data_IF_321068850859
#
_entry.id   IF_321068850859
#
_cell.length_a   1.000
_cell.length_b   1.000
_cell.length_c   1.000
_cell.angle_alpha   90.00
_cell.angle_beta   90.00
_cell.angle_gamma   90.00
#
_symmetry.space_group_name_H-M   'P 1'
#
loop_
_entity.id
_entity.type
_entity.pdbx_description
1 polymer ?
#
# COMPACT_ATOMS: atom_id res chain seq x y z
N UNK A 1 30.87 -2.76 1.48
CA UNK A 1 29.91 -1.64 2.00
C UNK A 1 30.10 -0.65 0.66
N UNK A 2 28.88 -0.20 -0.38
CA UNK A 2 29.13 0.52 -1.12
C UNK A 2 29.44 2.10 -0.71
N UNK A 3 29.92 3.26 -1.32
CA UNK A 3 29.86 4.28 -0.75
C UNK A 3 28.11 5.09 -0.65
N UNK A 4 27.31 4.37 -1.82
CA UNK A 4 26.32 4.66 -1.28
C UNK A 4 25.61 3.73 -0.36
N UNK A 5 26.01 3.46 0.34
CA UNK A 5 25.57 2.70 1.74
C UNK A 5 25.91 2.91 3.23
N UNK A 6 27.28 3.96 2.69
CA UNK A 6 28.16 4.53 4.05
C UNK A 6 27.33 5.68 3.82
N UNK A 7 27.03 6.33 2.80
CA UNK A 7 25.81 7.59 2.59
C UNK A 7 24.99 7.65 3.33
N UNK A 8 24.08 6.42 2.86
CA UNK A 8 22.92 6.23 3.39
C UNK A 8 23.03 5.88 5.27
N UNK A 9 23.89 5.33 5.88
CA UNK A 9 24.16 5.03 7.25
C UNK A 9 24.58 6.31 7.64
N UNK A 10 24.73 6.92 6.56
CA UNK A 10 25.63 8.80 7.47
C UNK A 10 24.23 9.51 7.85
N UNK A 11 23.24 9.29 6.69
CA UNK A 11 22.16 10.17 7.51
C UNK A 11 21.64 9.58 8.25
N UNK A 12 21.35 8.11 8.68
CA UNK A 12 20.89 7.52 9.30
C UNK A 12 21.38 7.77 10.94
N UNK A 13 22.55 8.00 11.16
CA UNK A 13 23.69 7.93 12.19
C UNK A 13 23.79 9.75 12.70
N UNK A 14 22.95 10.65 11.29
CA UNK A 14 23.00 12.00 11.57
C UNK A 14 21.68 12.24 12.06
N UNK A 15 20.89 11.72 12.06
CA UNK A 15 19.41 11.42 12.73
C UNK A 15 19.53 11.20 13.96
N UNK A 16 20.37 10.05 14.31
CA UNK A 16 20.56 9.20 15.61
C UNK A 16 21.04 10.47 16.51
N UNK A 17 22.07 11.14 16.05
CA UNK A 17 22.76 11.58 16.58
C UNK A 17 22.54 13.28 17.02
N UNK A 18 21.55 13.54 16.18
CA UNK A 18 20.87 15.23 16.32
C UNK A 18 19.52 14.22 17.06
N UNK A 19 18.42 13.39 17.34
CA UNK A 19 18.09 13.24 18.46
C UNK A 19 18.63 12.85 19.81
N UNK A 20 20.24 12.52 19.91
CA UNK A 20 20.96 12.11 21.00
C UNK A 20 21.47 13.60 21.69
N UNK A 21 21.42 14.68 20.57
CA UNK A 21 22.37 16.01 21.26
C UNK A 21 20.83 17.11 21.64
N UNK A 22 19.81 16.40 21.32
CA UNK A 22 18.56 17.38 22.01
C UNK A 22 18.08 16.71 23.56
N UNK A 23 19.11 15.68 23.92
CA UNK A 23 19.24 15.14 25.33
C UNK A 23 19.66 15.79 26.26
N UNK A 24 21.24 16.17 25.41
CA UNK A 24 22.13 16.63 26.62
C UNK A 24 22.24 17.91 26.64
N UNK A 25 21.49 18.61 26.02
CA UNK A 25 21.23 20.49 26.31
C UNK A 25 20.92 20.51 27.21
N UNK A 26 20.57 20.23 28.49
CA UNK A 26 18.93 20.83 29.57
C UNK A 26 20.34 19.75 30.83
N UNK A 27 21.62 19.82 31.26
CA UNK A 27 22.07 20.10 32.47
C UNK A 27 23.11 20.56 32.18
N UNK A 28 23.36 21.84 32.41
CA UNK A 28 24.45 22.50 32.95
C UNK A 28 24.35 24.23 32.88
N UNK A 29 23.41 24.61 33.97
CA UNK A 29 23.65 25.74 35.01
C UNK A 29 22.81 25.88 35.58
N UNK A 30 23.70 25.55 37.54
CA UNK A 30 23.84 25.78 38.39
C UNK A 30 24.80 25.90 39.10
N UNK A 31 25.05 27.07 39.20
CA UNK A 31 25.87 27.53 40.60
C UNK A 31 26.55 28.51 40.59
N UNK A 32 26.23 29.70 41.02
CA UNK A 32 26.91 30.75 41.77
C UNK A 32 25.95 32.24 42.47
N UNK A 33 26.65 31.92 43.18
CA UNK A 33 25.53 32.66 44.44
C UNK A 33 25.75 34.21 44.80
N UNK A 34 24.89 35.25 45.04
CA UNK A 34 25.28 35.93 45.86
C UNK A 34 25.10 37.64 44.92
N UNK A 35 24.19 38.28 45.23
CA UNK A 35 24.18 39.58 45.76
C UNK A 35 22.95 40.69 45.32
N UNK A 36 22.56 40.99 46.51
CA UNK A 36 21.18 41.81 46.47
C UNK A 36 21.41 43.39 45.40
N UNK A 37 20.54 43.21 44.49
CA UNK A 37 19.86 44.43 44.39
C UNK A 37 18.12 44.34 44.02
N UNK A 38 17.80 45.02 44.83
CA UNK A 38 16.13 45.41 44.67
C UNK A 38 15.81 45.85 43.42
N UNK A 39 15.75 45.79 42.18
CA UNK A 39 14.75 46.39 41.00
C UNK A 39 13.43 46.03 41.03
N UNK A 40 12.19 46.40 41.35
CA UNK A 40 10.61 46.46 40.99
C UNK A 40 10.53 47.02 39.57
N UNK A 41 10.43 46.33 38.45
CA UNK A 41 9.95 45.60 37.32
C UNK A 41 9.01 44.91 37.39
N UNK A 42 7.85 45.34 37.53
CA UNK A 42 6.48 44.34 36.64
C UNK A 42 6.76 43.65 35.52
N UNK A 43 7.42 42.88 35.45
CA UNK A 43 7.45 41.71 34.31
C UNK A 43 6.65 40.45 34.55
N UNK A 44 5.13 40.68 34.96
CA UNK A 44 4.32 39.89 34.83
C UNK A 44 4.64 38.75 33.34
N UNK A 45 5.53 37.86 33.10
CA UNK A 45 5.84 36.95 32.66
C UNK A 45 4.37 36.15 32.92
N UNK A 46 3.64 36.21 31.99
CA UNK A 46 2.46 35.11 31.83
C UNK A 46 3.25 34.11 31.53
N UNK A 47 2.92 33.13 32.61
CA UNK A 47 3.61 31.59 32.45
C UNK A 47 2.04 31.23 31.53
N UNK A 48 2.58 30.98 29.96
CA UNK A 48 1.84 30.45 29.05
C UNK A 48 1.35 29.31 29.58
N UNK A 49 0.27 28.98 30.27
CA UNK A 49 -0.15 27.77 30.64
C UNK A 49 -0.32 27.03 29.06
N UNK A 50 0.78 26.00 29.26
CA UNK A 50 0.99 25.28 28.15
C UNK A 50 -0.30 24.55 27.86
N UNK A 51 -0.54 23.93 27.03
CA UNK A 51 -1.94 23.21 27.05
C UNK A 51 -1.78 21.84 26.82
N UNK A 52 -2.62 21.28 26.91
CA UNK A 52 -1.93 19.74 27.49
C UNK A 52 -1.53 18.89 26.17
N UNK A 53 -1.10 19.68 25.35
CA UNK A 53 -1.16 19.08 23.88
C UNK A 53 0.59 19.94 23.34
N UNK A 54 0.40 20.99 24.05
CA UNK A 54 1.61 22.05 23.27
C UNK A 54 2.70 21.22 22.56
N UNK A 55 3.95 20.49 23.98
CA UNK A 55 4.63 20.22 23.34
C UNK A 55 4.69 18.65 22.07
N UNK A 56 3.47 17.92 22.13
CA UNK A 56 3.44 17.05 21.11
C UNK A 56 2.93 18.00 19.96
N UNK A 57 2.26 18.67 20.07
CA UNK A 57 1.96 19.22 18.73
C UNK A 57 3.24 20.00 17.85
N UNK A 58 3.52 20.66 18.58
CA UNK A 58 5.10 21.29 18.13
C UNK A 58 6.13 20.14 17.54
N UNK A 59 6.49 18.73 18.52
CA UNK A 59 6.91 18.01 17.75
C UNK A 59 5.94 17.36 16.54
N UNK A 60 4.61 17.54 16.28
CA UNK A 60 4.45 16.90 15.11
C UNK A 60 4.10 18.14 13.99
N UNK A 61 4.34 19.83 14.23
CA UNK A 61 4.77 20.41 13.22
C UNK A 61 6.10 20.73 13.06
N UNK A 62 7.25 20.25 13.42
CA UNK A 62 8.25 20.23 13.38
C UNK A 62 8.64 18.76 12.55
N UNK A 63 8.24 17.61 12.60
CA UNK A 63 8.33 16.53 11.70
C UNK A 63 7.57 16.87 10.13
N UNK A 64 6.26 17.15 10.74
CA UNK A 64 5.43 17.83 9.33
C UNK A 64 6.58 18.82 8.33
N UNK A 65 6.64 19.92 8.71
CA UNK A 65 7.71 20.75 8.49
C UNK A 65 9.13 20.05 7.79
N UNK A 66 9.61 18.83 8.31
CA UNK A 66 10.74 18.51 8.28
C UNK A 66 10.33 17.15 6.64
N UNK A 67 9.43 16.92 7.03
CA UNK A 67 9.78 15.65 6.17
C UNK A 67 7.92 15.70 5.06
N UNK A 68 7.64 16.47 5.18
CA UNK A 68 6.08 16.55 4.49
C UNK A 68 5.78 16.78 2.87
N UNK A 69 5.57 16.16 2.01
CA UNK A 69 5.85 16.72 0.45
C UNK A 69 5.18 18.01 0.22
N UNK A 70 4.24 18.46 0.69
CA UNK A 70 3.57 20.02 0.75
C UNK A 70 3.79 20.62 1.60
N UNK A 71 5.01 20.92 2.47
CA UNK A 71 5.28 21.84 3.67
C UNK A 71 5.31 23.25 3.23
N UNK A 72 5.07 23.24 2.27
CA UNK A 72 4.99 25.21 1.87
C UNK A 72 3.75 25.49 1.89
N UNK A 73 2.50 24.72 1.49
CA UNK A 73 1.19 24.58 1.86
C UNK A 73 0.27 24.30 3.26
N UNK A 74 1.35 24.14 4.06
CA UNK A 74 1.02 24.28 5.59
C UNK A 74 0.84 25.50 6.25
N UNK A 75 -0.17 26.14 7.26
CA UNK A 75 0.21 27.16 8.32
C UNK A 75 1.18 27.50 8.59
N UNK A 76 1.57 28.48 9.01
CA UNK A 76 2.63 29.37 9.69
C UNK A 76 2.38 28.96 10.96
N UNK A 77 3.55 28.63 11.86
CA UNK A 77 3.59 28.27 12.74
C UNK A 77 2.92 28.71 14.23
N UNK A 78 2.91 30.75 13.70
CA UNK A 78 2.78 31.23 14.69
C UNK A 78 1.02 31.46 14.65
N UNK A 79 0.17 30.86 13.54
CA UNK A 79 -1.14 30.61 13.16
C UNK A 79 -1.57 29.97 14.00
N UNK A 80 -0.79 28.39 14.12
CA UNK A 80 -1.00 27.10 14.79
C UNK A 80 -1.79 27.21 16.02
N UNK A 81 -2.79 26.37 16.50
CA UNK A 81 -3.75 26.21 17.56
C UNK A 81 -2.87 24.92 18.25
N UNK A 82 -2.19 25.08 19.33
CA UNK A 82 -1.28 23.87 19.35
C UNK A 82 -1.78 23.58 21.29
N UNK A 83 -3.09 23.76 21.27
CA UNK A 83 -4.15 23.71 22.45
C UNK A 83 -4.74 22.05 21.88
N UNK A 84 -4.71 22.19 20.63
CA UNK A 84 -5.95 20.85 19.75
C UNK A 84 -5.13 19.64 20.39
N UNK A 85 -5.53 18.60 20.49
CA UNK A 85 -4.89 17.46 20.23
C UNK A 85 -4.51 16.83 19.13
N UNK A 86 -3.32 16.23 19.18
CA UNK A 86 -2.51 15.84 18.17
C UNK A 86 -2.78 15.21 17.13
N UNK A 87 -3.83 14.63 16.43
CA UNK A 87 -4.65 14.27 15.57
C UNK A 87 -5.08 14.60 14.49
N UNK A 88 -5.83 15.65 15.47
CA UNK A 88 -6.51 16.60 15.32
C UNK A 88 -5.66 18.27 14.24
N UNK A 89 -4.41 18.34 15.24
CA UNK A 89 -3.84 19.24 15.05
C UNK A 89 -2.63 18.73 13.32
N UNK A 90 -2.53 17.13 13.56
CA UNK A 90 -1.90 16.86 12.26
C UNK A 90 -2.73 16.63 10.84
N UNK A 91 -4.10 16.64 11.03
CA UNK A 91 -5.31 16.79 10.29
C UNK A 91 -5.10 18.63 9.82
N UNK A 92 -5.11 19.13 10.69
CA UNK A 92 -5.19 20.79 9.75
C UNK A 92 -3.85 21.29 9.58
N UNK A 93 -2.90 20.50 9.38
CA UNK A 93 -1.49 20.91 8.42
C UNK A 93 -1.56 19.97 6.94
N UNK A 94 -2.63 19.73 6.57
CA UNK A 94 -2.46 19.46 5.67
C UNK A 94 -3.04 19.69 4.50
N UNK A 95 -2.42 20.22 3.23
CA UNK A 95 -2.37 19.99 2.08
C UNK A 95 -3.55 19.91 1.64
N UNK A 96 -4.67 20.61 0.38
CA UNK A 96 -6.04 19.93 0.02
C UNK A 96 -5.72 19.02 -1.00
N UNK A 97 -4.42 19.14 -1.63
CA UNK A 97 -4.03 18.07 -2.17
C UNK A 97 -3.20 16.73 -1.46
N UNK A 98 -3.33 16.49 -0.35
CA UNK A 98 -3.68 15.35 0.42
C UNK A 98 -4.27 14.47 0.67
N UNK A 99 -4.88 13.37 0.05
CA UNK A 99 -5.55 12.55 0.35
C UNK A 99 -4.91 11.15 1.42
N UNK A 100 -3.58 10.96 1.57
CA UNK A 100 -3.05 9.89 1.84
C UNK A 100 -2.27 9.87 3.43
N UNK A 101 -1.90 11.31 3.82
CA UNK A 101 -1.18 11.09 5.16
C UNK A 101 -2.36 10.84 6.67
N UNK A 102 -2.00 10.02 7.12
CA UNK A 102 -2.52 9.87 8.41
C UNK A 102 -1.62 10.00 9.72
N UNK A 103 -1.79 9.79 10.92
CA UNK A 103 -1.46 10.10 12.18
C UNK A 103 -2.54 8.96 13.14
N UNK A 104 -1.59 8.32 14.18
CA UNK A 104 -2.37 7.54 15.12
C UNK A 104 -1.80 7.33 16.28
N UNK A 105 -2.59 7.80 17.50
CA UNK A 105 -2.42 7.77 18.79
C UNK A 105 -2.62 6.16 19.31
N UNK A 106 -1.70 5.40 20.51
CA UNK A 106 -2.11 4.57 20.98
C UNK A 106 -1.24 3.24 20.13
N UNK A 107 -0.97 2.35 21.46
CA UNK A 107 0.27 1.70 20.81
C UNK A 107 -0.64 0.82 19.77
N UNK A 108 -1.64 0.38 19.18
CA UNK A 108 -1.63 -0.20 18.15
C UNK A 108 -0.86 0.36 17.03
N UNK A 109 0.69 0.33 16.90
CA UNK A 109 1.25 0.97 15.52
C UNK A 109 0.41 0.12 14.43
N UNK A 110 -0.12 1.12 13.62
CA UNK A 110 -0.75 0.26 12.74
C UNK A 110 0.59 0.41 11.48
N UNK A 111 1.19 -1.23 12.18
CA UNK A 111 2.17 -2.00 11.23
C UNK A 111 0.83 -2.20 10.68
N UNK A 112 0.55 -2.65 9.39
CA UNK A 112 0.18 -3.52 7.98
C UNK A 112 -0.54 -4.82 9.35
N UNK A 113 -1.66 -4.08 9.83
CA UNK A 113 -2.30 -5.34 11.02
C UNK A 113 -2.61 -6.58 10.19
N UNK A 114 -2.28 -7.62 9.95
CA UNK A 114 -2.56 -8.75 9.35
C UNK A 114 -3.59 -9.44 9.83
N UNK A 115 -4.39 -8.77 10.90
CA UNK A 115 -5.65 -8.92 11.32
C UNK A 115 -6.69 -8.71 10.48
N UNK A 116 -7.27 -9.82 10.30
CA UNK A 116 -8.69 -10.01 9.66
C UNK A 116 -9.18 -10.18 10.61
N UNK A 117 -10.36 -9.17 10.47
CA UNK A 117 -11.12 -9.52 11.90
C UNK A 117 -12.29 -10.79 11.47
N UNK A 118 -12.70 -11.27 10.65
CA UNK A 118 -13.37 -12.80 10.80
C UNK A 118 -12.55 -13.88 9.74
N UNK A 119 -11.72 -13.44 9.27
CA UNK A 119 -11.13 -14.72 8.88
C UNK A 119 -11.36 -14.81 7.53
N UNK A 120 -12.42 -13.66 7.07
CA UNK A 120 -12.43 -13.74 5.39
C UNK A 120 -13.08 -12.36 4.88
N UNK A 121 -12.50 -11.41 3.77
CA UNK A 121 -12.57 -10.27 3.71
C UNK A 121 -14.24 -10.17 2.69
N UNK A 122 -14.43 -9.11 2.87
CA UNK A 122 -15.94 -8.90 2.56
C UNK A 122 -16.36 -7.36 1.67
N UNK A 123 -17.21 -7.34 1.01
CA UNK A 123 -17.95 -5.96 0.77
C UNK A 123 -19.58 -5.75 0.94
N UNK A 124 -19.64 -4.76 1.41
CA UNK A 124 -21.33 -4.92 1.93
C UNK A 124 -22.18 -3.87 0.85
N UNK A 125 -23.20 -4.41 0.67
CA UNK A 125 -23.81 -4.11 -0.27
C UNK A 125 -25.26 -3.52 -0.19
N UNK A 126 -25.98 -2.93 -0.78
CA UNK A 126 -27.33 -2.76 -0.26
C UNK A 126 -28.67 -1.66 -1.47
N UNK A 127 -29.34 -2.60 -1.44
CA UNK A 127 -30.51 -1.98 -2.20
C UNK A 127 -31.54 -0.71 -1.81
N UNK A 128 -30.68 -0.01 -0.61
CA UNK A 128 -31.99 0.68 0.33
C UNK A 128 -32.87 -0.02 1.05
N UNK A 129 -33.33 -1.15 0.87
CA UNK A 129 -34.29 -2.35 2.02
C UNK A 129 -33.20 -3.12 2.42
N UNK A 130 -32.45 -3.79 1.96
CA UNK A 130 -31.40 -5.30 2.35
C UNK A 130 -30.26 -5.01 2.62
N UNK A 131 -29.53 -4.62 3.60
CA UNK A 131 -28.05 -4.73 3.39
C UNK A 131 -27.51 -6.11 3.84
N UNK A 132 -26.43 -6.44 2.79
CA UNK A 132 -25.55 -7.60 3.01
C UNK A 132 -24.02 -7.08 2.86
N UNK A 133 -23.55 -8.05 3.07
CA UNK A 133 -21.83 -8.32 2.51
C UNK A 133 -21.72 -9.72 1.34
N UNK A 134 -20.84 -9.73 0.42
CA UNK A 134 -20.79 -10.77 -0.05
C UNK A 134 -19.10 -10.49 -0.38
N UNK A 135 -18.47 -11.98 0.11
CA UNK A 135 -16.94 -12.86 0.50
C UNK A 135 -16.11 -12.41 -0.67
N UNK A 136 -15.29 -12.07 -0.91
CA UNK A 136 -14.73 -11.21 -1.07
C UNK A 136 -13.33 -12.35 -1.73
N UNK A 137 -13.12 -13.07 -0.38
CA UNK A 137 -12.10 -14.52 -0.39
C UNK A 137 -11.87 -14.53 1.18
N UNK A 138 -11.69 -15.96 1.65
CA UNK A 138 -11.12 -16.48 2.46
C UNK A 138 -9.87 -17.05 3.18
N UNK A 139 -9.62 -16.33 4.23
CA UNK A 139 -8.37 -16.52 4.62
C UNK A 139 -8.39 -17.85 5.69
N UNK A 140 -9.21 -18.01 6.87
CA UNK A 140 -9.43 -18.94 7.54
C UNK A 140 -9.68 -20.39 7.19
N UNK A 141 -8.34 -21.11 7.50
CA UNK A 141 -8.87 -22.10 7.28
C UNK A 141 -9.97 -23.08 7.93
N UNK A 142 -10.32 -22.75 9.41
CA UNK A 142 -11.90 -23.29 9.56
C UNK A 142 -12.69 -22.67 8.97
N UNK A 143 -12.98 -21.76 8.20
CA UNK A 143 -13.87 -21.26 7.64
C UNK A 143 -13.96 -21.83 5.86
N UNK A 144 -12.90 -22.34 6.02
CA UNK A 144 -13.28 -23.34 4.45
C UNK A 144 -13.58 -24.55 4.60
N UNK A 145 -13.09 -24.75 5.49
CA UNK A 145 -14.00 -26.13 5.96
C UNK A 145 -15.60 -26.64 6.24
N UNK A 146 -15.72 -25.54 6.89
CA UNK A 146 -17.14 -25.12 7.35
C UNK A 146 -17.89 -24.46 5.59
N UNK A 147 -17.39 -24.13 4.75
CA UNK A 147 -17.67 -24.48 3.39
C UNK A 147 -18.03 -22.71 2.88
N UNK A 148 -17.56 -21.77 3.83
CA UNK A 148 -17.19 -20.36 3.07
C UNK A 148 -17.04 -19.64 2.27
N UNK A 149 -16.87 -19.67 1.15
CA UNK A 149 -15.85 -19.25 0.09
C UNK A 149 -16.86 -17.74 -0.89
N UNK A 150 -15.57 -17.71 -1.40
CA UNK A 150 -16.16 -16.40 -2.39
C UNK A 150 -17.58 -16.49 -2.97
N UNK A 151 -18.06 -15.41 -3.44
CA UNK A 151 -19.29 -15.43 -3.80
C UNK A 151 -20.27 -15.23 -2.44
N UNK A 152 -20.08 -15.75 -1.51
CA UNK A 152 -21.35 -15.83 -0.33
C UNK A 152 -21.97 -14.90 0.19
N UNK A 153 -22.82 -14.85 0.12
CA UNK A 153 -23.67 -13.64 1.25
C UNK A 153 -23.96 -14.03 2.23
N UNK A 154 -23.68 -12.88 3.23
CA UNK A 154 -23.97 -13.01 4.69
C UNK A 154 -24.11 -11.24 5.20
N UNK A 155 -24.56 -11.82 6.56
CA UNK A 155 -24.64 -10.33 7.55
C UNK A 155 -23.97 -11.12 8.54
N UNK A 156 -23.12 -9.88 9.43
CA UNK A 156 -21.99 -9.80 10.11
C UNK A 156 -22.87 -9.00 11.56
N UNK A 157 -23.43 -9.93 12.63
CA UNK A 157 -23.73 -9.44 13.83
C UNK A 157 -22.76 -9.87 15.05
N UNK A 158 -21.91 -9.12 15.77
CA UNK A 158 -21.25 -9.16 16.52
C UNK A 158 -20.33 -10.54 16.32
N UNK A 159 -20.61 -11.42 16.82
CA UNK A 159 -19.16 -12.48 16.36
C UNK A 159 -19.87 -13.70 15.77
N UNK A 160 -21.01 -13.36 14.86
CA UNK A 160 -21.59 -14.27 14.26
C UNK A 160 -21.65 -13.88 12.67
N UNK A 161 -21.74 -14.60 11.87
CA UNK A 161 -21.50 -14.97 10.06
C UNK A 161 -22.85 -15.69 10.12
N UNK A 162 -23.89 -15.07 9.57
CA UNK A 162 -24.81 -15.47 8.91
C UNK A 162 -24.95 -15.41 7.82
N UNK A 163 -24.93 -16.76 7.14
CA UNK A 163 -25.10 -17.18 5.56
C UNK A 163 -26.46 -16.99 5.20
N UNK A 164 -26.26 -16.36 3.76
CA UNK A 164 -28.27 -16.41 3.34
C UNK A 164 -27.88 -16.25 1.99
N UNK A 165 -29.24 -15.96 1.54
CA UNK A 165 -29.54 -15.90 0.06
C UNK A 165 -30.32 -14.40 0.07
N UNK A 166 -30.05 -13.98 -0.99
CA UNK A 166 -31.25 -13.00 -1.51
C UNK A 166 -32.58 -13.32 -2.00
N UNK A 167 -33.68 -13.32 -1.87
CA UNK A 167 -34.84 -13.25 -2.25
C UNK A 167 -35.95 -12.23 -2.45
N UNK A 168 -37.01 -12.27 -2.82
CA UNK A 168 -38.09 -10.96 -3.23
C UNK A 168 -37.77 -10.48 -2.09
N UNK A 169 -38.30 -11.20 -0.77
CA UNK A 169 -38.65 -10.42 0.18
C UNK A 169 -36.93 -9.68 1.01
N UNK A 170 -36.37 -9.77 0.05
CA UNK A 170 -34.92 -9.50 1.36
C UNK A 170 -33.44 -10.55 1.08
N UNK A 171 -32.94 -10.76 2.58
CA UNK A 171 -31.58 -11.48 2.91
C UNK A 171 -33.09 -12.56 3.62
N UNK A 172 -32.46 -13.61 3.23
CA UNK A 172 -32.94 -15.60 3.98
C UNK A 172 -31.52 -15.59 4.79
N UNK A 173 -31.75 -15.89 5.67
CA UNK A 173 -30.67 -16.63 6.62
C UNK A 173 -30.73 -18.69 6.58
N UNK A 174 -29.70 -18.88 6.25
CA UNK A 174 -29.24 -20.68 5.49
C UNK A 174 -28.75 -20.85 6.69
N UNK A 175 -27.79 -20.53 7.60
CA UNK A 175 -26.73 -20.97 8.21
C UNK A 175 -26.51 -20.09 9.04
N UNK A 176 -26.29 -20.61 10.39
CA UNK A 176 -24.70 -19.39 11.21
C UNK A 176 -23.40 -19.86 11.53
N UNK A 177 -22.85 -19.86 11.66
CA UNK A 177 -21.43 -19.66 12.01
C UNK A 177 -20.74 -18.52 13.29
N UNK A 178 -20.62 -19.18 14.18
CA UNK A 178 -19.73 -18.76 14.91
C UNK A 178 -18.64 -18.09 14.95
N UNK A 179 -18.10 -16.58 14.47
CA UNK A 179 -17.46 -15.68 14.02
C UNK A 179 -16.07 -16.40 15.28
N UNK A 180 -15.15 -16.79 14.33
CA UNK A 180 -13.68 -16.71 15.15
C UNK A 180 -12.95 -15.25 16.05
N UNK A 181 -12.52 -15.83 16.90
CA UNK A 181 -11.46 -13.96 17.57
C UNK A 181 -10.56 -13.73 16.20
N UNK A 182 -10.41 -12.90 16.18
CA UNK A 182 -9.45 -11.73 15.18
C UNK A 182 -8.34 -12.99 14.98
N UNK A 183 -8.58 -13.42 13.64
CA UNK A 183 -7.57 -14.36 12.72
C UNK A 183 -6.16 -13.31 12.06
N UNK A 184 -5.13 -13.47 12.47
CA UNK A 184 -3.84 -12.81 11.80
C UNK A 184 -3.94 -13.39 10.62
N UNK A 185 -4.10 -13.14 9.04
CA UNK A 185 -3.42 -13.31 8.29
C UNK A 185 -1.67 -13.33 8.11
N UNK A 186 -1.34 -14.41 8.07
CA UNK A 186 0.49 -14.87 7.87
C UNK A 186 0.64 -14.66 6.31
N UNK A 187 -0.23 -15.42 5.60
CA UNK A 187 0.44 -15.25 4.29
C UNK A 187 -0.17 -14.24 3.19
N UNK A 188 0.50 -13.18 2.81
CA UNK A 188 0.52 -12.57 1.49
C UNK A 188 -0.05 -12.51 0.13
N UNK A 189 0.45 -14.05 -0.33
CA UNK A 189 -0.51 -15.02 -1.70
C UNK A 189 -0.85 -15.47 -1.06
N UNK A 190 -2.69 -15.14 -1.94
CA UNK A 190 -3.44 -15.79 -1.04
C UNK A 190 -3.73 -17.30 -1.93
N UNK A 191 -2.87 -17.50 -3.27
CA UNK A 191 -3.43 -18.57 -4.00
C UNK A 191 -2.09 -18.15 -5.41
N UNK A 192 -1.30 -19.41 -5.82
CA UNK A 192 -0.44 -19.22 -6.86
C UNK A 192 -0.76 -20.79 -7.63
N UNK A 193 -0.61 -20.67 -9.00
CA UNK A 193 -1.26 -21.70 -9.95
C UNK A 193 -0.19 -21.77 -10.86
N UNK A 194 0.08 -22.88 -11.74
CA UNK A 194 0.55 -22.91 -13.02
C UNK A 194 -0.69 -23.76 -14.47
N UNK A 195 -1.06 -22.94 -14.82
CA UNK A 195 -1.88 -23.32 -16.40
C UNK A 195 -1.24 -23.63 -17.40
N UNK A 196 -1.54 -24.84 -18.31
CA UNK A 196 -1.05 -25.05 -19.45
C UNK A 196 -2.04 -24.21 -20.37
N UNK A 197 -1.92 -23.50 -21.13
CA UNK A 197 -2.40 -22.86 -22.39
C UNK A 197 -1.65 -23.17 -23.53
N UNK A 198 -2.59 -23.80 -24.20
CA UNK A 198 -1.72 -24.17 -25.26
C UNK A 198 -0.40 -24.56 -25.17
N UNK A 199 0.92 -24.26 -25.53
CA UNK A 199 2.23 -24.40 -25.78
C UNK A 199 3.00 -23.52 -24.61
N UNK A 200 2.17 -22.44 -23.94
CA UNK A 200 2.89 -21.85 -22.90
C UNK A 200 2.49 -22.21 -21.80
N UNK A 201 3.41 -22.17 -20.45
CA UNK A 201 3.10 -22.41 -19.13
C UNK A 201 3.10 -21.00 -18.11
N UNK A 202 1.95 -20.70 -17.61
CA UNK A 202 1.44 -19.84 -17.51
C UNK A 202 1.20 -19.73 -15.89
N UNK A 203 1.97 -18.71 -15.15
CA UNK A 203 2.17 -18.76 -13.79
C UNK A 203 0.53 -17.78 -13.56
N UNK A 204 0.26 -18.04 -12.26
CA UNK A 204 -1.03 -17.02 -11.69
C UNK A 204 -0.92 -16.70 -10.53
N UNK A 205 -0.78 -15.47 -9.77
CA UNK A 205 -0.37 -15.16 -8.29
C UNK A 205 -1.54 -14.40 -7.95
N UNK A 206 -2.47 -14.95 -7.43
CA UNK A 206 -2.88 -13.92 -6.08
C UNK A 206 -2.18 -13.25 -5.28
N UNK A 207 -1.67 -12.26 -5.18
CA UNK A 207 -0.99 -11.32 -4.15
C UNK A 207 -1.86 -10.25 -3.66
N UNK A 208 -1.86 -10.55 -2.05
CA UNK A 208 -3.51 -9.41 -1.02
C UNK A 208 -2.10 -8.06 -0.42
N UNK A 209 -0.55 -8.36 -0.70
CA UNK A 209 0.04 -7.17 -0.11
C UNK A 209 1.26 -7.49 -0.27
N UNK A 210 2.19 -6.43 -0.36
CA UNK A 210 3.21 -5.79 -0.16
C UNK A 210 4.01 -6.05 1.20
N UNK A 211 3.98 -6.97 1.79
CA UNK A 211 4.69 -6.70 2.63
C UNK A 211 5.85 -8.03 2.85
N UNK A 212 5.63 -9.07 3.71
CA UNK A 212 6.73 -10.38 4.11
C UNK A 212 6.93 -10.81 2.38
N UNK A 213 8.58 -10.95 2.40
CA UNK A 213 9.19 -11.88 1.10
C UNK A 213 8.81 -13.11 1.09
N UNK A 214 9.06 -13.54 1.93
CA UNK A 214 8.79 -15.20 2.50
C UNK A 214 8.37 -16.01 1.26
N UNK A 215 6.78 -15.67 1.05
CA UNK A 215 5.42 -16.20 0.39
C UNK A 215 6.18 -16.00 -0.57
N UNK A 216 6.12 -14.64 -1.07
CA UNK A 216 6.58 -14.17 -2.44
C UNK A 216 8.01 -14.87 -3.15
N UNK A 217 8.99 -15.66 -2.44
CA UNK A 217 10.08 -16.27 -2.80
C UNK A 217 9.92 -17.05 -3.03
N UNK A 218 8.97 -18.29 -2.14
CA UNK A 218 8.68 -19.46 -2.57
C UNK A 218 8.10 -19.64 -4.09
N UNK A 219 7.44 -19.06 -4.15
CA UNK A 219 6.30 -18.76 -5.39
C UNK A 219 6.93 -18.34 -6.72
N UNK A 220 8.05 -17.42 -6.52
CA UNK A 220 9.21 -16.67 -7.44
C UNK A 220 9.33 -17.80 -8.34
N UNK A 221 10.58 -18.59 -6.84
CA UNK A 221 10.96 -19.75 -6.98
C UNK A 221 10.12 -20.78 -8.05
N UNK A 222 9.08 -21.53 -7.61
CA UNK A 222 8.30 -21.96 -8.12
C UNK A 222 8.44 -21.98 -9.31
N UNK A 223 8.09 -20.90 -9.80
CA UNK A 223 7.59 -19.99 -11.26
C UNK A 223 9.01 -20.30 -12.15
N UNK A 224 9.88 -19.95 -11.52
CA UNK A 224 11.10 -20.10 -12.14
C UNK A 224 12.14 -21.64 -12.38
N UNK A 225 11.70 -22.82 -10.99
CA UNK A 225 11.80 -24.21 -11.77
C UNK A 225 11.24 -24.81 -12.66
N UNK A 226 9.89 -24.10 -12.75
CA UNK A 226 9.04 -24.68 -13.92
C UNK A 226 9.23 -23.87 -15.33
N UNK A 227 10.01 -22.80 -14.96
CA UNK A 227 9.83 -22.14 -16.49
C UNK A 227 8.91 -21.44 -17.17
N UNK A 228 7.73 -20.49 -16.50
CA UNK A 228 6.65 -20.17 -17.37
C UNK A 228 7.14 -19.23 -18.14
N UNK A 229 6.06 -19.33 -19.28
CA UNK A 229 6.27 -18.28 -20.48
C UNK A 229 5.55 -17.07 -20.40
N UNK A 230 4.63 -16.74 -19.45
CA UNK A 230 3.55 -15.56 -18.96
C UNK A 230 3.32 -15.86 -17.59
N UNK A 231 3.00 -14.58 -16.89
CA UNK A 231 2.21 -14.39 -15.87
C UNK A 231 1.28 -13.64 -15.78
N UNK A 232 0.33 -14.04 -14.77
CA UNK A 232 -1.09 -13.01 -14.58
C UNK A 232 -0.74 -12.42 -13.10
N UNK A 233 -0.90 -11.60 -12.76
CA UNK A 233 -0.50 -11.08 -11.64
C UNK A 233 -1.72 -10.52 -11.08
N UNK A 234 -2.33 -10.82 -10.08
CA UNK A 234 -3.98 -10.48 -9.43
C UNK A 234 -3.83 -9.42 -8.31
N UNK A 235 -4.04 -8.36 -8.75
CA UNK A 235 -3.01 -7.07 -7.52
C UNK A 235 -4.50 -6.82 -6.98
N UNK A 236 -5.85 -6.98 -7.37
CA UNK A 236 -7.40 -6.46 -7.52
C UNK A 236 -7.70 -6.27 -5.55
N UNK A 237 -7.13 -6.96 -5.21
CA UNK A 237 -7.43 -6.97 -3.38
C UNK A 237 -6.18 -6.02 -2.81
N UNK A 238 -5.07 -5.75 -3.56
CA UNK A 238 -3.68 -5.05 -3.04
C UNK A 238 -3.60 -3.57 -3.02
N UNK A 239 -3.91 -3.47 -1.49
CA UNK A 239 -3.50 -1.72 -1.31
C UNK A 239 -2.53 -1.25 -1.35
N UNK A 240 -1.57 -1.86 -1.49
CA UNK A 240 -0.09 -1.88 -1.72
C UNK A 240 0.98 -2.53 -0.46
N UNK A 241 1.41 -1.25 -0.31
CA UNK A 241 2.54 -1.69 1.18
C UNK A 241 4.44 -1.63 0.63
N UNK A 242 5.09 -2.22 1.09
CA UNK A 242 6.86 -1.98 1.08
C UNK A 242 6.81 -1.56 -0.38
N UNK A 243 7.09 -0.64 -0.42
CA UNK A 243 8.34 -0.14 -1.95
C UNK A 243 9.79 -1.72 -1.89
N UNK A 244 10.28 -1.76 -0.99
CA UNK A 244 11.25 -2.81 -0.99
C UNK A 244 10.89 -4.26 -1.40
N UNK A 245 9.36 -4.79 -1.23
CA UNK A 245 8.92 -6.03 -1.35
C UNK A 245 8.51 -5.51 -2.95
N UNK A 246 8.19 -4.45 -3.40
CA UNK A 246 7.51 -3.98 -4.69
C UNK A 246 8.51 -4.28 -5.47
N UNK A 247 9.74 -3.70 -5.15
CA UNK A 247 11.11 -3.45 -5.96
C UNK A 247 11.82 -5.35 -6.05
N UNK A 248 11.33 -6.22 -5.46
CA UNK A 248 11.86 -7.38 -5.23
C UNK A 248 11.10 -8.10 -6.11
N UNK A 249 9.42 -8.17 -6.34
CA UNK A 249 9.09 -9.05 -7.37
C UNK A 249 9.50 -8.15 -8.25
N UNK A 250 9.59 -6.79 -8.74
CA UNK A 250 9.47 -6.31 -10.13
C UNK A 250 10.88 -6.82 -10.44
N UNK A 251 11.98 -6.49 -9.75
CA UNK A 251 13.16 -7.67 -10.11
C UNK A 251 13.26 -8.58 -10.79
N UNK A 252 12.04 -9.31 -10.22
CA UNK A 252 11.95 -10.61 -10.46
C UNK A 252 11.28 -11.18 -11.96
N UNK A 253 10.44 -10.08 -11.93
CA UNK A 253 9.59 -10.55 -13.52
C UNK A 253 9.99 -9.65 -14.51
N UNK A 254 10.51 -8.77 -14.50
CA UNK A 254 11.84 -7.46 -15.37
C UNK A 254 12.41 -8.62 -16.46
N UNK A 255 12.54 -8.08 -18.05
CA UNK A 255 12.99 -8.37 -18.78
C UNK A 255 14.67 -8.36 -18.37
N UNK A 256 15.60 -8.87 -19.22
CA UNK A 256 16.78 -8.83 -19.47
C UNK A 256 17.12 -7.07 -19.61
N UNK A 257 16.53 -6.25 -20.61
CA UNK A 257 16.72 -5.33 -21.04
C UNK A 257 16.52 -4.00 -20.02
N UNK A 258 15.79 -4.64 -18.35
CA UNK A 258 15.38 -3.99 -17.51
C UNK A 258 16.80 -3.61 -16.59
N UNK A 259 17.36 -5.19 -16.96
CA UNK A 259 19.00 -4.68 -15.69
C UNK A 259 19.17 -3.97 -15.57
N UNK A 260 19.99 -3.09 -14.11
CA UNK A 260 20.25 -1.91 -13.83
C UNK A 260 19.76 -0.51 -14.11
N UNK A 261 18.58 -0.74 -15.09
CA UNK A 261 17.86 0.47 -15.42
C UNK A 261 17.30 1.30 -13.94
N UNK A 262 16.75 2.30 -14.29
CA UNK A 262 15.69 2.92 -12.74
C UNK A 262 14.68 2.18 -12.96
N UNK A 263 14.37 1.29 -11.61
CA UNK A 263 13.01 0.90 -11.35
C UNK A 263 12.23 2.05 -10.97
N UNK A 264 12.74 2.93 -9.97
CA UNK A 264 12.27 4.51 -9.44
C UNK A 264 12.89 5.45 -9.27
N UNK A 265 12.42 6.46 -9.19
CA UNK A 265 12.58 7.95 -9.24
C UNK A 265 12.17 8.60 -7.63
N UNK A 266 12.62 9.18 -7.16
CA UNK A 266 12.01 10.02 -6.28
C UNK A 266 12.08 11.46 -5.55
N UNK A 267 11.60 12.13 -6.02
CA UNK A 267 11.25 13.58 -5.61
C UNK A 267 11.19 13.80 -4.03
N UNK A 268 11.71 14.49 -3.46
CA UNK A 268 10.90 15.50 -1.90
C UNK A 268 10.60 16.25 -2.04
N UNK A 269 10.31 17.05 -0.70
CA UNK A 269 10.27 18.72 -0.46
C UNK A 269 11.77 19.21 -0.77
N UNK A 270 11.63 21.03 -0.43
CA UNK A 270 12.66 21.75 -0.64
C UNK A 270 13.89 21.00 0.42
N UNK A 271 13.58 20.95 1.44
CA UNK A 271 14.88 20.67 3.14
C UNK A 271 14.88 19.22 2.46
N UNK A 272 14.21 18.20 2.29
CA UNK A 272 14.83 16.68 2.03
C UNK A 272 15.49 16.85 0.58
N UNK A 273 14.99 17.12 -0.33
CA UNK A 273 15.93 17.74 -1.34
C UNK A 273 17.14 18.42 -1.20
N UNK A 274 17.38 19.31 -0.64
CA UNK A 274 18.52 19.54 0.17
C UNK A 274 19.65 18.78 1.21
N UNK A 275 18.85 17.99 1.69
CA UNK A 275 19.96 16.96 2.63
C UNK A 275 20.74 16.01 1.60
N UNK A 276 19.57 15.12 0.53
CA UNK A 276 19.95 14.63 -0.66
C UNK A 276 20.99 14.84 -1.48
N UNK A 277 20.94 16.16 -1.60
CA UNK A 277 21.84 16.78 -2.22
C UNK A 277 23.48 16.63 -1.97
N UNK A 278 23.12 17.79 -0.57
CA UNK A 278 24.18 17.39 0.76
C UNK A 278 24.87 16.18 0.47
N UNK A 279 24.65 15.01 0.75
CA UNK A 279 25.08 13.95 1.10
C UNK A 279 24.88 13.15 -0.27
N UNK A 280 24.42 13.14 -0.95
CA UNK A 280 24.62 12.01 -2.63
C UNK A 280 25.19 13.00 -4.00
N UNK A 281 25.02 14.48 -4.06
CA UNK A 281 25.28 15.13 -4.79
C UNK A 281 23.61 15.12 -6.36
N UNK A 282 22.57 14.84 -5.67
CA UNK A 282 21.45 14.21 -6.08
C UNK A 282 20.35 15.18 -5.46
N UNK A 283 19.22 15.77 -5.91
CA UNK A 283 18.41 16.16 -4.91
C UNK A 283 17.29 14.90 -5.17
N UNK A 284 17.58 14.08 -5.97
CA UNK A 284 16.84 13.52 -6.21
C UNK A 284 16.91 11.51 -5.95
N UNK A 285 16.39 10.84 -5.16
CA UNK A 285 16.79 9.34 -5.31
C UNK A 285 16.47 8.30 -6.46
N UNK A 286 17.21 7.30 -6.39
CA UNK A 286 17.00 6.39 -7.52
C UNK A 286 17.11 4.93 -7.00
N UNK A 287 16.63 4.30 -7.37
CA UNK A 287 16.17 3.13 -7.29
C UNK A 287 16.68 1.94 -8.64
N UNK A 288 17.38 1.30 -8.79
CA UNK A 288 17.75 0.66 -9.46
C UNK A 288 17.34 -1.11 -9.81
N UNK A 289 16.86 -1.22 -10.85
CA UNK A 289 16.46 -3.01 -10.87
C UNK A 289 17.88 -3.63 -10.67
N UNK A 290 17.77 -4.98 -9.96
CA UNK A 290 18.54 -6.12 -10.03
C UNK A 290 18.63 -7.19 -10.91
N UNK A 291 20.40 -7.43 -11.34
CA UNK A 291 20.31 -8.32 -11.84
C UNK A 291 19.95 -9.82 -10.72
N UNK A 292 19.54 -10.84 -11.25
CA UNK A 292 18.72 -11.91 -10.33
C UNK A 292 20.24 -12.59 -10.20
N UNK A 293 19.93 -13.29 -9.47
CA UNK A 293 21.30 -14.25 -8.76
C UNK A 293 20.86 -15.56 -8.33
N UNK A 294 19.30 -15.93 -9.12
CA UNK A 294 18.64 -16.98 -9.39
C UNK A 294 18.94 -18.47 -8.16
N UNK A 295 18.94 -18.34 -6.81
CA UNK A 295 19.18 -18.87 -5.91
C UNK A 295 20.81 -18.49 -5.84
N UNK A 296 21.54 -18.30 -6.06
CA UNK A 296 23.04 -18.32 -6.13
C UNK A 296 23.76 -16.95 -5.31
N UNK A 297 23.26 -17.36 -3.82
CA UNK A 297 23.57 -16.02 -2.99
C UNK A 297 23.14 -16.90 -1.18
N UNK A 298 23.89 -15.64 -0.68
CA UNK A 298 23.46 -16.11 0.77
C UNK A 298 21.98 -16.07 1.10
N UNK A 299 22.00 -17.02 2.35
CA UNK A 299 20.26 -17.54 2.79
C UNK A 299 19.76 -16.03 2.80
N UNK A 300 18.48 -16.10 2.34
CA UNK A 300 17.32 -14.91 2.14
C UNK A 300 17.68 -13.39 1.09
N UNK A 301 18.74 -13.75 0.48
CA UNK A 301 18.89 -12.92 -0.86
C UNK A 301 18.57 -13.71 -2.01
N UNK A 302 18.30 -14.23 -1.98
CA UNK A 302 17.46 -15.04 -3.50
C UNK A 302 16.50 -14.47 -3.96
N UNK A 303 17.39 -13.89 -5.62
CA UNK A 303 15.94 -13.34 -6.25
C UNK A 303 16.13 -14.08 -7.72
N UNK A 304 15.07 -14.64 -8.01
CA UNK A 304 14.78 -15.66 -9.34
C UNK A 304 13.92 -14.80 -10.20
N UNK A 305 14.80 -14.28 -11.93
CA UNK A 305 14.45 -14.22 -12.63
C UNK A 305 13.84 -15.11 -13.80
N UNK A 306 12.34 -14.15 -13.82
CA UNK A 306 11.72 -15.03 -14.42
C UNK A 306 11.74 -14.59 -16.15
N UNK A 307 12.64 -13.65 -16.42
CA UNK A 307 12.55 -12.78 -17.83
C UNK A 307 11.38 -12.69 -18.31
N UNK A 308 10.45 -12.19 -18.34
CA UNK A 308 9.18 -12.16 -19.17
C UNK A 308 9.31 -11.40 -19.85
N UNK A 309 8.73 -11.55 -21.05
CA UNK A 309 8.57 -10.39 -22.02
C UNK A 309 7.47 -9.11 -21.92
N UNK A 310 6.13 -9.87 -21.18
CA UNK A 310 5.00 -9.27 -20.87
C UNK A 310 4.33 -9.85 -19.47
N UNK A 311 3.61 -9.30 -19.00
CA UNK A 311 2.42 -9.64 -17.24
C UNK A 311 1.54 -8.75 -17.38
N UNK A 312 0.61 -9.68 -17.33
CA UNK A 312 -1.48 -9.24 -16.88
C UNK A 312 -1.33 -9.19 -15.56
N UNK A 313 -1.70 -7.99 -15.37
CA UNK A 313 -1.74 -7.40 -13.87
C UNK A 313 -3.35 -7.25 -14.10
N UNK A 314 -4.09 -8.43 -13.04
CA UNK A 314 -5.67 -7.58 -12.85
C UNK A 314 -5.75 -7.05 -11.36
N UNK A 315 -6.60 -5.79 -11.80
CA UNK A 315 -6.79 -4.53 -11.07
C UNK A 315 -7.95 -4.38 -10.71
N UNK A 316 -8.45 -3.34 -9.70
CA UNK A 316 -9.70 -3.11 -8.86
C UNK A 316 -9.18 -1.31 -8.87
N UNK A 317 -10.08 -0.71 -8.58
CA UNK A 317 -10.00 0.60 -8.12
C UNK A 317 -9.48 0.30 -6.34
N UNK A 318 -9.40 -0.22 -5.98
CA UNK A 318 -8.33 -0.88 -4.68
C UNK A 318 -7.33 -1.03 -4.88
N UNK A 319 -6.69 -1.11 -6.40
CA UNK A 319 -4.88 -1.66 -6.25
C UNK A 319 -4.60 -0.13 -6.47
N UNK A 320 -3.47 -0.40 -5.56
CA UNK A 320 -3.33 1.23 -5.12
C UNK A 320 -1.86 0.79 -4.86
N UNK A 321 -0.84 2.01 -4.99
CA UNK A 321 0.49 2.92 -4.01
C UNK A 321 1.56 1.75 -4.93
N UNK A 322 2.01 0.50 -3.91
CA UNK A 322 3.21 -0.53 -4.45
C UNK A 322 2.42 -1.06 -5.57
N UNK A 323 1.07 -1.46 -5.95
CA UNK A 323 0.86 -2.00 -7.02
C UNK A 323 0.69 -1.38 -8.27
N UNK A 324 0.39 0.05 -7.55
CA UNK A 324 0.51 0.91 -9.08
C UNK A 324 2.10 1.50 -9.44
N UNK A 325 2.93 0.82 -8.31
CA UNK A 325 4.46 1.25 -8.63
C UNK A 325 4.95 0.45 -9.71
N UNK A 326 4.77 -0.94 -8.95
CA UNK A 326 5.25 -1.95 -9.79
C UNK A 326 4.82 -2.04 -11.26
N UNK A 327 3.22 -1.59 -11.70
CA UNK A 327 2.65 -1.26 -13.04
C UNK A 327 3.26 -0.41 -13.67
N UNK A 328 3.63 0.85 -13.52
CA UNK A 328 4.34 2.15 -14.03
C UNK A 328 5.92 1.85 -13.97
N UNK A 329 6.86 1.15 -13.33
CA UNK A 329 7.79 0.74 -13.41
C UNK A 329 8.24 -0.43 -14.36
N UNK A 330 7.70 -0.78 -14.29
CA UNK A 330 7.63 -2.43 -15.64
C UNK A 330 7.44 -1.67 -17.07
N UNK A 331 6.23 -0.92 -17.04
CA UNK A 331 5.86 -0.09 -18.42
C UNK A 331 7.03 0.35 -19.51
N UNK A 332 7.81 0.95 -18.63
CA UNK A 332 9.21 1.53 -19.71
C UNK A 332 10.28 0.06 -20.41
N UNK A 333 9.94 -1.02 -19.90
CA UNK A 333 10.75 -2.18 -20.11
C UNK A 333 10.50 -3.56 -20.86
N UNK A 334 9.18 -3.28 -20.73
CA UNK A 334 8.23 -4.53 -21.18
C UNK A 334 7.16 -4.07 -20.73
N UNK A 335 5.87 -5.06 -22.05
CA UNK A 335 4.44 -4.83 -21.89
C UNK A 335 4.05 -5.55 -20.78
N UNK A 336 3.14 -4.29 -20.12
CA UNK A 336 2.23 -4.73 -18.98
C UNK A 336 0.84 -4.75 -19.27
N UNK A 337 0.17 -5.36 -19.20
CA UNK A 337 -1.70 -5.31 -19.95
C UNK A 337 -2.05 -5.18 -18.83
N UNK A 338 -3.00 -4.50 -18.57
CA UNK A 338 -3.92 -4.43 -17.10
C UNK A 338 -5.58 -4.35 -17.65
N UNK A 339 -6.10 -5.08 -16.49
CA UNK A 339 -6.91 -5.65 -16.94
C UNK A 339 -8.22 -5.54 -15.55
N UNK A 340 -8.96 -4.75 -15.24
CA UNK A 340 -9.84 -4.58 -14.71
C UNK A 340 -10.75 -4.09 -13.73
N UNK A 341 -10.78 -3.04 -13.25
CA UNK A 341 -11.34 -1.53 -13.00
C UNK A 341 -9.44 -1.03 -12.99
N UNK A 342 -10.21 0.40 -13.25
CA UNK A 342 -8.86 1.73 -13.06
C UNK A 342 -8.44 1.55 -11.94
N UNK A 343 -6.82 1.82 -11.33
CA UNK A 343 -6.52 1.93 -9.98
C UNK A 343 -6.89 2.72 -9.13
N UNK A 344 -6.18 3.20 -8.08
CA UNK A 344 -6.76 4.09 -7.17
C UNK A 344 -6.31 5.14 -6.68
N UNK A 345 -4.88 5.10 -7.51
CA UNK A 345 -4.70 6.53 -7.92
C UNK A 345 -3.63 7.31 -7.08
N UNK A 346 -2.93 6.31 -6.37
CA UNK A 346 -1.74 6.69 -4.65
C UNK A 346 -0.23 6.41 -5.72
N UNK A 347 -0.02 7.76 -6.34
CA UNK A 347 1.26 8.13 -6.83
C UNK A 347 2.66 8.57 -6.34
N UNK A 348 2.60 9.03 -4.94
CA UNK A 348 2.95 9.17 -3.19
C UNK A 348 3.63 8.39 -2.71
N UNK A 349 4.69 8.73 -1.85
CA UNK A 349 5.39 7.62 -1.13
C UNK A 349 4.93 8.34 0.51
N UNK A 350 5.12 7.49 1.67
CA UNK A 350 5.20 8.07 2.87
C UNK A 350 5.95 6.95 4.06
N UNK A 351 6.78 7.57 4.78
CA UNK A 351 7.22 6.89 6.17
C UNK A 351 6.60 7.15 7.04
N UNK A 352 6.68 6.14 8.16
CA UNK A 352 6.22 5.98 9.42
C UNK A 352 7.33 7.08 10.25
N UNK A 353 6.62 8.14 11.21
CA UNK A 353 7.50 8.81 12.02
C UNK A 353 6.80 8.69 13.32
N UNK A 354 7.88 7.75 14.35
CA UNK A 354 7.39 7.32 15.30
C UNK A 354 7.58 8.13 16.56
N UNK A 355 6.52 8.61 18.15
CA UNK A 355 7.39 9.00 18.63
C UNK A 355 6.98 8.27 20.09
N UNK A 356 7.89 7.19 20.70
CA UNK A 356 7.94 6.75 21.93
C UNK A 356 7.09 7.09 23.09
N UNK A 357 7.69 8.64 23.49
CA UNK A 357 7.49 9.11 24.52
C UNK A 357 5.87 9.91 24.51
N UNK A 358 5.60 10.09 23.40
CA UNK A 358 4.14 10.15 23.23
C UNK A 358 2.93 9.22 22.53
N UNK A 359 3.75 8.31 22.22
CA UNK A 359 2.88 7.00 21.34
C UNK A 359 2.25 7.99 20.55
N UNK A 360 2.75 8.30 19.40
CA UNK A 360 2.42 8.54 18.34
C UNK A 360 2.85 8.21 17.52
N UNK A 361 2.47 8.07 16.00
CA UNK A 361 2.99 7.43 14.68
C UNK A 361 2.04 8.55 13.87
N UNK A 362 2.89 9.20 13.11
CA UNK A 362 2.30 10.23 11.86
C UNK A 362 3.10 9.22 10.52
N UNK A 363 2.29 9.33 9.81
CA UNK A 363 2.52 8.90 8.10
C UNK A 363 2.37 9.65 7.41
N UNK A 364 2.99 10.78 6.70
CA UNK A 364 3.02 11.81 5.86
C UNK A 364 3.22 11.20 4.91
N UNK A 365 2.91 12.25 4.00
CA UNK A 365 3.33 12.02 2.37
C UNK A 365 4.44 13.00 2.16
N UNK A 366 5.61 11.90 2.27
CA UNK A 366 6.90 12.75 1.66
C UNK A 366 7.77 12.48 0.40
N UNK A 367 7.61 11.82 -0.35
CA UNK A 367 7.77 11.90 -1.79
C UNK A 367 6.72 11.52 -2.82
N UNK A 368 7.13 11.94 -3.99
CA UNK A 368 6.51 11.54 -5.28
C UNK A 368 7.73 10.51 -5.75
N UNK A 369 6.85 9.67 -6.68
CA UNK A 369 7.88 8.58 -7.11
C UNK A 369 7.51 8.47 -8.91
N UNK A 370 7.90 8.09 -9.88
CA UNK A 370 8.29 8.28 -11.18
C UNK A 370 9.01 6.94 -11.27
N UNK A 371 8.70 7.01 -12.79
CA UNK A 371 9.14 5.46 -13.64
C UNK A 371 10.52 6.11 -14.12
N UNK A 372 11.25 5.19 -14.73
CA UNK A 372 12.36 5.67 -15.75
C UNK A 372 12.40 6.26 -17.16
N UNK A 373 11.27 6.78 -17.18
CA UNK A 373 10.33 8.00 -18.56
C UNK A 373 10.06 9.00 -17.58
N UNK A 374 9.98 9.13 -16.23
CA UNK A 374 9.77 10.31 -15.57
C UNK A 374 8.08 9.96 -15.63
N UNK A 375 7.41 9.10 -15.67
CA UNK A 375 5.58 8.75 -15.60
C UNK A 375 5.25 8.98 -14.13
N UNK A 376 4.45 9.25 -13.79
CA UNK A 376 4.21 8.95 -12.34
C UNK A 376 2.33 8.49 -12.45
N UNK A 377 1.38 7.64 -10.51
CA UNK A 377 0.26 7.64 -11.14
C UNK A 377 -0.11 9.15 -10.59
N UNK A 378 -1.34 9.61 -11.59
CA UNK A 378 -2.42 10.43 -10.79
C UNK A 378 -3.11 10.16 -10.33
N UNK A 379 -4.08 10.88 -9.97
CA UNK A 379 -4.68 10.81 -8.70
C UNK A 379 -6.23 9.89 -9.15
N UNK A 380 -6.32 10.11 -10.31
CA UNK A 380 -6.98 9.28 -10.79
C UNK A 380 -7.38 7.43 -11.50
N UNK A 381 -6.03 6.96 -11.05
CA UNK A 381 -5.10 5.76 -11.48
C UNK A 381 -4.64 5.48 -12.69
N UNK A 382 -4.33 4.14 -12.60
CA UNK A 382 -3.70 4.08 -14.00
C UNK A 382 -5.08 3.06 -14.80
N UNK A 383 -5.68 3.68 -16.00
CA UNK A 383 -6.25 3.21 -16.84
C UNK A 383 -5.77 1.39 -17.01
N UNK A 384 -7.04 0.97 -17.28
CA UNK A 384 -7.31 -0.33 -17.69
C UNK A 384 -6.72 -0.46 -18.97
N UNK A 385 -6.61 -1.59 -19.98
CA UNK A 385 -6.41 -1.88 -21.34
C UNK A 385 -7.84 -2.76 -21.31
N UNK A 386 -8.38 -3.52 -20.38
CA UNK A 386 -9.28 -4.23 -20.87
C UNK A 386 -10.41 -4.29 -19.62
N UNK A 387 -11.94 -3.57 -19.88
CA UNK A 387 -12.38 -3.48 -18.73
C UNK A 387 -13.16 -3.95 -18.25
N UNK A 388 -13.08 -4.44 -16.51
CA UNK A 388 -13.96 -6.04 -16.02
C UNK A 388 -14.54 -5.95 -14.53
N UNK A 389 -15.34 -5.01 -14.00
CA UNK A 389 -15.62 -4.94 -12.83
C UNK A 389 -15.72 -5.94 -12.50
N UNK A 390 -15.33 -6.36 -10.98
CA UNK A 390 -15.41 -7.43 -10.25
C UNK A 390 -16.55 -6.74 -8.69
N UNK A 391 -17.26 -6.17 -9.20
CA UNK A 391 -18.39 -5.97 -8.35
C UNK A 391 -19.48 -7.04 -7.62
N UNK A 392 -20.61 -6.95 -7.31
CA UNK A 392 -21.57 -7.90 -6.91
C UNK A 392 -21.84 -8.74 -8.06
N UNK A 393 -22.00 -9.92 -7.99
CA UNK A 393 -22.71 -11.02 -8.44
C UNK A 393 -23.17 -12.52 -8.02
N UNK A 394 -23.96 -12.26 -8.61
CA UNK A 394 -24.44 -14.49 -8.01
C UNK A 394 -23.45 -15.08 -8.26
N UNK A 395 -23.26 -15.47 -9.30
CA UNK A 395 -22.09 -16.18 -9.80
C UNK A 395 -20.82 -16.03 -10.14
N UNK A 396 -20.28 -15.57 -8.85
CA UNK A 396 -19.07 -14.74 -8.37
C UNK A 396 -17.65 -16.51 -8.24
N UNK A 397 -17.13 -16.41 -8.98
CA UNK A 397 -16.25 -17.26 -9.29
C UNK A 397 -15.15 -17.37 -7.93
N UNK A 398 -14.44 -18.66 -7.62
CA UNK A 398 -13.43 -18.39 -7.04
C UNK A 398 -12.22 -17.86 -7.66
N UNK A 399 -11.21 -17.05 -7.17
CA UNK A 399 -10.04 -16.57 -7.43
C UNK A 399 -9.40 -17.91 -8.08
N UNK A 400 -8.47 -17.86 -9.24
CA UNK A 400 -7.67 -19.03 -10.29
C UNK A 400 -8.25 -19.90 -11.02
N UNK A 401 -9.91 -19.72 -10.98
CA UNK A 401 -10.73 -20.63 -11.74
C UNK A 401 -10.46 -19.72 -13.25
N UNK A 402 -10.57 -20.85 -14.09
CA UNK A 402 -10.24 -20.17 -15.81
C UNK A 402 -11.22 -19.65 -16.16
N UNK A 403 -12.40 -20.23 -15.50
CA UNK A 403 -13.57 -19.25 -16.43
C UNK A 403 -14.24 -18.24 -15.07
N UNK A 404 -12.98 -17.37 -14.10
CA UNK A 404 -13.39 -16.35 -13.47
C UNK A 404 -13.04 -15.39 -15.00
N UNK A 405 -13.83 -14.34 -14.59
CA UNK A 405 -14.07 -12.88 -15.65
C UNK A 405 -12.62 -12.35 -16.29
N UNK A 406 -11.85 -11.83 -15.00
CA UNK A 406 -10.78 -11.24 -15.13
C UNK A 406 -9.64 -12.09 -15.80
N UNK A 407 -9.09 -13.04 -14.85
CA UNK A 407 -8.34 -14.41 -15.64
C UNK A 407 -8.74 -15.05 -16.89
N UNK A 408 -9.95 -15.33 -16.96
CA UNK A 408 -10.67 -15.86 -18.72
C UNK A 408 -9.98 -14.81 -19.46
N UNK A 409 -10.45 -13.18 -19.04
CA UNK A 409 -9.97 -12.68 -20.80
C UNK A 409 -8.44 -12.51 -20.76
N UNK A 410 -7.26 -12.26 -19.78
CA UNK A 410 -5.93 -12.82 -19.75
C UNK A 410 -5.37 -14.07 -20.02
N UNK A 411 -6.12 -15.13 -19.68
CA UNK A 411 -5.93 -16.28 -20.67
C UNK A 411 -6.26 -16.61 -21.62
N UNK A 412 -7.19 -15.53 -22.47
CA UNK A 412 -8.27 -15.83 -23.90
C UNK A 412 -6.97 -14.86 -24.99
N UNK A 413 -6.06 -13.46 -23.97
CA UNK A 413 -5.62 -13.10 -24.70
C UNK A 413 -4.18 -13.55 -24.69
N UNK A 414 -3.63 -14.84 -24.01
CA UNK A 414 -2.53 -15.23 -23.76
C UNK A 414 -2.06 -16.12 -25.28
N UNK A 415 -3.46 -17.25 -25.37
CA UNK A 415 -4.18 -17.74 -26.60
C UNK A 415 -4.05 -17.24 -27.63
N UNK A 416 -4.61 -15.96 -27.83
CA UNK A 416 -4.65 -15.41 -29.23
C UNK A 416 -3.17 -14.94 -29.39
N UNK A 417 -1.95 -15.03 -28.87
CA UNK A 417 -0.79 -14.85 -29.45
C UNK A 417 -0.50 -12.98 -29.63
N UNK A 418 -1.54 -12.16 -29.52
CA UNK A 418 -1.66 -10.56 -29.65
C UNK A 418 -0.76 -10.05 -28.33
N UNK A 419 0.07 -9.70 -29.04
CA UNK A 419 1.06 -8.46 -28.87
C UNK A 419 0.23 -7.40 -28.29
N UNK A 420 -0.32 -6.96 -27.72
CA UNK A 420 -0.81 -5.96 -27.10
C UNK A 420 0.44 -4.70 -27.21
N UNK A 421 1.12 -4.04 -28.13
CA UNK A 421 1.80 -3.20 -27.85
C UNK A 421 1.42 -1.82 -27.31
N UNK A 422 1.97 -1.40 -26.37
CA UNK A 422 1.30 -0.30 -25.75
C UNK A 422 0.84 1.04 -26.35
N UNK A 423 -0.05 1.32 -26.83
CA UNK A 423 -0.59 2.68 -27.69
C UNK A 423 -1.72 2.79 -27.17
N UNK A 424 -2.01 4.26 -26.85
CA UNK A 424 -2.37 4.69 -26.53
C UNK A 424 -4.38 3.86 -26.49
N UNK A 425 -4.25 3.67 -25.88
CA UNK A 425 -5.42 2.53 -25.24
C UNK A 425 -7.05 3.28 -25.14
N UNK A 426 -7.62 3.18 -26.05
CA UNK A 426 -9.31 3.27 -26.27
C UNK A 426 -9.60 2.10 -25.57
N UNK A 427 -9.72 2.41 -24.44
CA UNK A 427 -10.15 0.94 -23.37
C UNK A 427 -11.09 0.06 -24.00
N UNK A 428 -11.58 -0.99 -25.06
CA UNK A 428 -11.94 -1.78 -25.49
C UNK A 428 -12.65 -2.32 -24.27
N UNK A 429 -13.59 -1.63 -24.29
CA UNK A 429 -14.69 -2.51 -23.24
C UNK A 429 -15.18 -4.03 -24.01
N UNK A 430 -14.78 -4.66 -23.51
CA UNK A 430 -15.07 -6.32 -23.56
C UNK A 430 -16.75 -6.04 -22.87
N UNK A 431 -17.84 -5.78 -23.48
CA UNK A 431 -19.15 -5.37 -22.93
C UNK A 431 -19.53 -7.23 -22.29
N UNK A 432 -19.09 -6.77 -21.05
CA UNK A 432 -19.48 -7.21 -20.02
C UNK A 432 -20.96 -6.81 -19.39
N UNK A 433 -22.14 -7.55 -19.13
CA UNK A 433 -23.10 -7.16 -19.35
C UNK A 433 -22.82 -6.84 -17.21
N UNK A 434 -22.66 -5.66 -17.01
CA UNK A 434 -22.75 -5.46 -15.61
C UNK A 434 -23.99 -6.42 -15.13
N UNK A 435 -24.14 -7.32 -14.43
CA UNK A 435 -25.55 -7.47 -13.92
C UNK A 435 -25.33 -6.97 -12.41
N UNK A 436 -25.49 -5.66 -12.60
CA UNK A 436 -26.09 -4.80 -12.00
C UNK A 436 -27.61 -4.72 -11.14
N UNK A 437 -27.87 -5.86 -10.33
CA UNK A 437 -29.08 -6.29 -9.88
C UNK A 437 -29.55 -5.43 -9.11
N UNK A 438 -29.81 -4.25 -9.02
CA UNK A 438 -29.77 -2.56 -8.26
C UNK A 438 -29.02 -2.65 -6.76
N UNK A 439 -27.98 -3.81 -6.88
CA UNK A 439 -27.04 -3.44 -5.65
C UNK A 439 -26.28 -2.09 -5.76
N UNK A 440 -25.93 -1.45 -4.58
CA UNK A 440 -24.94 -0.49 -4.53
C UNK A 440 -23.80 -0.89 -3.56
N UNK A 441 -22.79 -1.02 -3.27
CA UNK A 441 -21.65 -0.89 -2.97
C UNK A 441 -21.33 0.10 -1.36
N UNK A 442 -21.70 -0.39 -0.58
CA UNK A 442 -21.72 0.22 0.73
C UNK A 442 -20.44 0.76 1.51
N UNK A 443 -19.63 1.64 1.57
CA UNK A 443 -17.93 1.92 2.00
C UNK A 443 -17.26 0.96 1.22
N UNK A 444 -16.37 0.97 1.60
CA UNK A 444 -14.48 0.56 1.05
C UNK A 444 -15.35 -1.28 1.49
N UNK A 445 -14.13 -2.03 0.78
CA UNK A 445 -14.00 -3.40 1.42
C UNK A 445 -13.45 -3.50 2.55
N UNK A 446 -13.87 -4.56 3.21
CA UNK A 446 -13.21 -4.82 4.59
C UNK A 446 -11.18 -5.05 4.56
N UNK A 447 -10.50 -5.68 3.31
CA UNK A 447 -9.21 -5.19 3.32
C UNK A 447 -8.91 -3.64 3.45
N UNK A 448 -9.29 -3.17 2.95
CA UNK A 448 -9.41 -1.50 2.58
C UNK A 448 -9.18 -0.76 3.52
N UNK A 449 -8.06 -0.63 4.50
CA UNK A 449 -7.85 0.10 5.64
C UNK A 449 -7.95 1.66 5.25
N UNK A 450 -8.85 2.48 5.58
CA UNK A 450 -8.07 4.07 5.74
C UNK A 450 -6.51 4.00 6.41
N UNK A 451 -5.50 4.35 5.47
CA UNK A 451 -4.43 4.83 5.78
C UNK A 451 -4.76 6.89 6.26
#
# INVERSE_FOLDING_TARGET
MSLKQRAMLRIVLIRMLKSSILIFGSILVFNSCSSDEVLSLDEQHESKILGAYDEECRWVYAQMNHDYLWRKDMPDSLACDYTTDPVTFFKSLLSSKDKFSYSTHNSSYVGTSDFVKYGFEYQEYTDGNTNFAQVLYVTSPKLKERGLKRGDLVQLHDNKIILGVLCSNGFESRDTIEGSSPFEQTTTVYLDSIYQIERKKVGYMCYLQFNNKKDLTNVLKHFYEEQIDELVLDLRYNPGGLVSTCKYLSNSVISENGYGEIFQQCTYNDILSREYFEATGSEKTFNHFRIPNNGKGLPGSELYGLNLKRIFVLTSKYSASASEALIISLKPFMSVVVIGEQTYGKGVGSWAIRNNKYKYQLQPITMQYYNAKMETVTTDGIPVDYYVPDGYSTTKRNLGDVEEPLLKIALDLIKMEKLVMGGNACSRSVAFEEQNEGFKAIGKPSFWRDY
#
